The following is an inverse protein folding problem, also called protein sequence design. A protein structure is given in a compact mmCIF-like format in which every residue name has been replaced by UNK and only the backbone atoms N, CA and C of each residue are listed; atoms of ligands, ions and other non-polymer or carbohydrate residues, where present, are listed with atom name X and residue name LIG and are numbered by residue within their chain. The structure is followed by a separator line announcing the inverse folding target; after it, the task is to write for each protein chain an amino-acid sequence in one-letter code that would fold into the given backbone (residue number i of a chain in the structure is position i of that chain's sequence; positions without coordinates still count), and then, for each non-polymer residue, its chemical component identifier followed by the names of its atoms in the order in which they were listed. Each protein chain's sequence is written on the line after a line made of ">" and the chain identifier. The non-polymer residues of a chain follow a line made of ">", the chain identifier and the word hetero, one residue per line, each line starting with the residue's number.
data_IF_547119936499
#
_entry.id   IF_547119936499
#
_cell.length_a   1.000
_cell.length_b   1.000
_cell.length_c   1.000
_cell.angle_alpha   90.00
_cell.angle_beta   90.00
_cell.angle_gamma   90.00
#
_symmetry.space_group_name_H-M   'P 1'
#
loop_
_entity.id
_entity.type
_entity.pdbx_description
1 polymer ?
#
# COMPACT_ATOMS: atom_id res chain seq x y z
N UNK A 1 -20.52 -17.74 1.38
CA UNK A 1 -19.40 -17.77 0.40
C UNK A 1 -19.99 -16.77 -0.47
N UNK A 2 -18.73 -15.50 -0.34
CA UNK A 2 -18.11 -15.08 -1.65
C UNK A 2 -18.08 -15.96 -2.84
N UNK A 3 -18.52 -16.35 -3.93
CA UNK A 3 -18.42 -17.32 -5.14
C UNK A 3 -17.25 -17.09 -5.31
N UNK A 4 -16.29 -18.70 -5.22
CA UNK A 4 -14.54 -19.03 -5.48
C UNK A 4 -14.10 -18.31 -6.58
N UNK A 5 -14.93 -17.32 -6.95
CA UNK A 5 -14.04 -16.05 -7.74
C UNK A 5 -14.10 -15.12 -7.34
N UNK A 6 -15.06 -14.49 -6.11
CA UNK A 6 -14.64 -13.18 -5.51
C UNK A 6 -13.74 -13.33 -4.36
N UNK A 7 -13.56 -14.27 -3.94
CA UNK A 7 -12.32 -14.66 -2.93
C UNK A 7 -10.68 -14.90 -4.17
N UNK A 8 -11.08 -15.43 -4.86
CA UNK A 8 -9.62 -15.41 -6.38
C UNK A 8 -9.18 -14.38 -6.10
N UNK A 9 -10.53 -13.32 -6.57
CA UNK A 9 -9.94 -12.03 -6.79
C UNK A 9 -9.39 -10.97 -5.59
N UNK A 10 -9.54 -11.24 -4.18
CA UNK A 10 -9.22 -10.76 -3.36
C UNK A 10 -7.74 -11.44 -3.03
N UNK A 11 -7.49 -12.51 -3.28
CA UNK A 11 -6.05 -13.02 -3.28
C UNK A 11 -5.20 -12.66 -4.30
N UNK A 12 -5.86 -12.34 -5.72
CA UNK A 12 -5.05 -11.75 -6.91
C UNK A 12 -4.90 -10.14 -6.61
N UNK A 13 -5.64 -9.43 -5.12
CA UNK A 13 -5.06 -7.92 -5.12
C UNK A 13 -3.93 -8.17 -4.14
N UNK A 14 -3.53 -8.89 -3.20
CA UNK A 14 -2.65 -9.10 -2.39
C UNK A 14 -1.29 -9.29 -2.94
N UNK A 15 -1.35 -10.29 -4.15
CA UNK A 15 -0.32 -10.69 -5.36
C UNK A 15 0.01 -9.05 -5.71
N UNK A 16 -0.93 -8.46 -6.14
CA UNK A 16 -0.60 -7.42 -7.03
C UNK A 16 0.30 -6.52 -5.98
N UNK A 17 -0.48 -6.30 -5.10
CA UNK A 17 0.45 -5.05 -4.02
C UNK A 17 1.51 -5.82 -3.55
N UNK A 18 1.84 -7.05 -3.26
CA UNK A 18 3.20 -7.41 -2.67
C UNK A 18 4.10 -7.31 -3.90
N UNK A 19 3.78 -7.59 -4.95
CA UNK A 19 4.21 -7.23 -6.73
C UNK A 19 4.91 -5.64 -7.00
N UNK A 20 3.74 -5.05 -6.40
CA UNK A 20 4.07 -3.61 -6.69
C UNK A 20 5.03 -2.92 -5.30
N UNK A 21 5.08 -3.29 -4.43
CA UNK A 21 5.90 -3.04 -3.14
C UNK A 21 7.30 -2.96 -3.44
N UNK A 22 7.27 -4.50 -3.84
CA UNK A 22 8.56 -5.07 -4.76
C UNK A 22 9.52 -4.13 -5.91
N UNK A 23 8.69 -4.39 -6.51
CA UNK A 23 8.98 -3.11 -7.84
C UNK A 23 9.16 -1.84 -7.34
N UNK A 24 8.62 -1.03 -6.70
CA UNK A 24 8.77 0.10 -5.54
C UNK A 24 10.49 0.38 -4.77
N UNK A 25 10.49 -1.12 -4.13
CA UNK A 25 12.19 -1.05 -3.49
C UNK A 25 13.24 -1.13 -4.23
N UNK A 26 12.93 -1.78 -5.23
CA UNK A 26 13.82 -1.95 -6.37
C UNK A 26 14.17 -0.42 -7.38
N UNK A 27 12.52 -0.06 -7.72
CA UNK A 27 13.17 1.27 -7.96
C UNK A 27 13.96 2.41 -7.42
N UNK A 28 13.92 2.13 -6.33
CA UNK A 28 14.47 3.51 -5.59
C UNK A 28 16.21 3.61 -5.19
N UNK A 29 16.30 2.14 -6.04
CA UNK A 29 18.03 2.09 -5.77
C UNK A 29 18.76 2.64 -7.41
N UNK A 30 17.36 2.64 -8.49
CA UNK A 30 18.01 3.40 -9.55
C UNK A 30 17.47 4.66 -10.10
N UNK A 31 18.92 5.68 -10.72
CA UNK A 31 19.05 6.88 -10.44
C UNK A 31 18.65 7.76 -12.11
N UNK A 32 19.04 6.32 -13.00
CA UNK A 32 18.75 6.96 -14.75
C UNK A 32 17.37 7.49 -14.69
N UNK A 33 17.15 8.30 -15.41
CA UNK A 33 15.59 8.72 -16.25
C UNK A 33 14.90 7.17 -16.93
N UNK A 34 16.12 7.02 -17.24
CA UNK A 34 15.30 5.90 -18.03
C UNK A 34 15.00 4.19 -17.14
N UNK A 35 16.14 4.38 -16.52
CA UNK A 35 15.73 3.31 -15.17
C UNK A 35 14.39 3.42 -14.85
N UNK A 36 14.21 4.81 -14.07
CA UNK A 36 13.15 5.20 -13.00
C UNK A 36 11.53 4.99 -14.26
N UNK A 37 11.69 5.74 -15.50
CA UNK A 37 10.59 5.11 -16.35
C UNK A 37 10.36 3.85 -16.70
N UNK A 38 11.33 3.09 -16.55
CA UNK A 38 11.01 1.64 -17.05
C UNK A 38 10.64 1.07 -15.63
N UNK A 39 10.67 1.29 -14.46
CA UNK A 39 10.07 0.73 -13.45
C UNK A 39 8.27 1.10 -13.17
N UNK A 40 8.56 2.21 -13.20
CA UNK A 40 6.86 3.56 -13.24
C UNK A 40 6.09 2.69 -14.00
N UNK A 41 6.48 2.19 -15.55
CA UNK A 41 5.75 1.87 -16.41
C UNK A 41 5.25 0.39 -15.49
N UNK A 42 6.44 -0.42 -15.17
CA UNK A 42 6.00 -1.96 -14.49
C UNK A 42 4.72 -1.92 -13.71
N UNK A 43 4.97 -0.54 -12.23
CA UNK A 43 4.16 -0.43 -11.39
C UNK A 43 2.70 0.52 -12.02
N UNK A 44 2.68 0.77 -12.82
CA UNK A 44 1.39 1.09 -13.37
C UNK A 44 0.80 0.08 -14.48
N UNK A 45 1.81 -0.51 -15.01
CA UNK A 45 0.71 -1.65 -15.05
C UNK A 45 0.25 -2.85 -14.51
N UNK A 46 1.05 -2.79 -12.95
CA UNK A 46 0.12 -3.53 -11.84
C UNK A 46 -1.05 -2.59 -11.28
N UNK A 47 -0.62 -1.39 -11.51
CA UNK A 47 -1.99 -0.85 -10.78
C UNK A 47 -3.43 -0.70 -11.71
N UNK A 48 -3.09 -1.00 -12.94
CA UNK A 48 -4.48 -1.52 -13.73
C UNK A 48 -4.60 -2.46 -13.51
N UNK A 49 -4.07 -3.04 -13.68
CA UNK A 49 -4.43 -4.63 -12.78
C UNK A 49 -5.43 -4.40 -11.81
N UNK A 50 -4.68 -4.32 -10.83
CA UNK A 50 -5.83 -3.92 -9.54
C UNK A 50 -7.00 -3.02 -9.83
N UNK A 51 -6.95 -1.95 -10.79
CA UNK A 51 -8.17 -1.29 -10.93
C UNK A 51 -9.28 -2.42 -11.51
N UNK A 52 -8.71 -3.29 -12.61
CA UNK A 52 -9.77 -4.46 -13.14
C UNK A 52 -10.01 -4.84 -12.10
N UNK A 53 -9.54 -5.60 -11.28
CA UNK A 53 -9.68 -6.58 -10.23
C UNK A 53 -11.07 -6.04 -9.25
N UNK A 54 -10.70 -4.35 -8.88
CA UNK A 54 -11.76 -3.70 -8.03
C UNK A 54 -12.73 -3.28 -8.58
N UNK A 55 -13.45 -3.13 -10.02
CA UNK A 55 -14.29 -3.33 -10.77
C UNK A 55 -14.99 -4.93 -10.96
N UNK A 56 -14.32 -5.73 -10.78
CA UNK A 56 -14.93 -6.97 -10.94
C UNK A 56 -15.40 -7.78 -9.20
N UNK A 57 -15.02 -7.04 -8.26
CA UNK A 57 -15.36 -7.27 -6.99
C UNK A 57 -16.08 -6.47 -6.88
N UNK A 58 -17.15 -5.41 -7.67
CA UNK A 58 -17.30 -4.85 -6.94
C UNK A 58 -19.35 -5.30 -7.73
N UNK A 59 -19.26 -5.24 -9.31
CA UNK A 59 -19.45 -6.03 -9.98
C UNK A 59 -20.09 -7.41 -9.14
N UNK A 60 -19.75 -8.24 -8.94
CA UNK A 60 -20.00 -9.50 -8.24
C UNK A 60 -20.74 -8.80 -6.84
N UNK A 61 -20.44 -7.95 -5.95
CA UNK A 61 -20.96 -7.95 -5.09
C UNK A 61 -22.20 -6.77 -5.12
N UNK A 62 -22.66 -6.72 -6.28
CA UNK A 62 -23.76 -6.30 -7.12
C UNK A 62 -24.63 -7.14 -7.13
N UNK A 63 -24.34 -8.39 -7.40
CA UNK A 63 -25.16 -9.42 -8.55
C UNK A 63 -24.98 -10.76 -7.19
N UNK A 64 -24.39 -11.03 -6.17
CA UNK A 64 -24.48 -11.91 -5.16
C UNK A 64 -25.22 -11.90 -4.02
N UNK A 65 -26.24 -12.70 -3.43
CA UNK A 65 -27.52 -12.51 -2.84
C UNK A 65 -26.82 -12.52 -1.30
N UNK A 66 -25.66 -13.72 -1.20
CA UNK A 66 -25.38 -13.93 0.27
C UNK A 66 -23.77 -13.72 -0.04
N UNK A 67 -22.67 -13.28 0.77
CA UNK A 67 -21.65 -12.78 1.43
C UNK A 67 -21.38 -13.13 2.50
N UNK A 68 -19.90 -13.84 2.96
CA UNK A 68 -19.80 -13.90 4.48
C UNK A 68 -19.62 -12.28 5.00
N UNK A 69 -20.01 -10.99 4.45
CA UNK A 69 -19.48 -10.04 5.37
C UNK A 69 -20.41 -8.82 4.77
N UNK A 70 -21.04 -8.20 5.29
CA UNK A 70 -21.36 -7.12 4.63
C UNK A 70 -20.99 -6.33 3.42
N UNK A 71 -21.88 -6.34 2.26
CA UNK A 71 -21.54 -5.68 1.24
C UNK A 71 -20.18 -4.28 1.12
N UNK A 72 -20.73 -3.45 2.03
CA UNK A 72 -20.13 -2.12 2.29
C UNK A 72 -18.50 -2.52 2.99
N UNK A 73 -18.80 -3.68 4.05
CA UNK A 73 -17.20 -4.02 4.32
C UNK A 73 -16.46 -4.74 3.55
N UNK A 74 -16.94 -5.38 2.66
CA UNK A 74 -15.72 -6.12 1.39
C UNK A 74 -15.20 -4.61 0.47
N UNK A 75 -16.45 -3.63 0.19
CA UNK A 75 -15.67 -2.90 -0.46
C UNK A 75 -15.20 -1.52 -0.01
N UNK A 76 -15.29 -1.06 1.38
CA UNK A 76 -13.87 -0.20 2.42
C UNK A 76 -13.10 -1.15 2.29
N UNK A 77 -12.82 -2.61 2.19
CA UNK A 77 -11.98 -3.20 2.41
C UNK A 77 -11.23 -3.93 0.97
N UNK A 78 -11.60 -3.41 0.04
CA UNK A 78 -10.82 -3.64 -1.35
C UNK A 78 -10.14 -2.15 -1.95
N UNK A 79 -11.53 -1.44 -1.60
CA UNK A 79 -10.79 0.42 -1.84
C UNK A 79 -9.89 0.97 -1.05
N UNK A 80 -9.70 0.29 0.08
CA UNK A 80 -8.31 0.69 1.03
C UNK A 80 -7.00 -0.12 0.67
N UNK A 81 -7.03 -1.34 0.14
CA UNK A 81 -6.13 -1.96 -0.86
C UNK A 81 -5.83 -0.92 -2.12
N UNK A 82 -6.43 -0.91 -2.62
CA UNK A 82 -6.20 0.09 -3.30
C UNK A 82 -5.64 0.80 -3.52
N UNK A 83 -6.12 1.98 -2.50
CA UNK A 83 -5.60 2.93 -2.00
C UNK A 83 -3.99 3.11 -1.99
N UNK A 84 -3.67 1.98 -1.40
CA UNK A 84 -1.83 1.63 -1.01
C UNK A 84 -1.43 1.01 -2.83
N UNK A 85 -2.02 0.38 -3.35
CA UNK A 85 -1.24 0.22 -4.58
C UNK A 85 -1.16 1.76 -5.17
N UNK A 86 -2.41 2.55 -5.43
CA UNK A 86 -2.22 3.85 -6.24
C UNK A 86 -1.35 4.77 -5.03
N UNK A 87 -1.23 4.44 -3.77
CA UNK A 87 0.16 5.54 -3.36
C UNK A 87 1.49 5.17 -3.48
N UNK A 88 1.55 3.70 -4.41
CA UNK A 88 3.02 3.31 -4.85
C UNK A 88 2.98 3.65 -5.86
N UNK A 89 1.84 3.92 -6.92
CA UNK A 89 1.85 4.27 -7.98
C UNK A 89 2.11 5.86 -8.68
N UNK A 90 1.57 6.68 -7.21
CA UNK A 90 2.21 7.82 -7.24
C UNK A 90 3.18 8.25 -6.61
N UNK A 91 3.97 7.73 -6.03
CA UNK A 91 5.36 7.50 -5.75
C UNK A 91 6.76 7.43 -6.84
N UNK A 92 6.41 6.68 -7.29
CA UNK A 92 6.78 6.26 -8.45
C UNK A 92 7.29 6.89 -9.79
N UNK A 93 5.24 7.57 -9.65
CA UNK A 93 5.54 8.43 -10.99
C UNK A 93 5.82 9.91 -10.42
N UNK A 94 6.09 10.68 -9.59
CA UNK A 94 6.60 11.54 -8.91
C UNK A 94 8.24 11.84 -8.95
N UNK A 95 8.77 10.18 -8.49
CA UNK A 95 10.36 10.05 -8.88
C UNK A 95 10.66 10.06 -10.22
N UNK A 96 10.09 9.91 -11.37
CA UNK A 96 10.24 10.08 -12.78
C UNK A 96 9.75 11.15 -13.10
N UNK A 97 8.47 11.93 -12.91
CA UNK A 97 8.31 13.15 -13.19
C UNK A 97 9.49 14.36 -12.77
N UNK A 98 9.72 14.12 -11.47
CA UNK A 98 10.68 15.02 -10.65
C UNK A 98 11.95 14.95 -11.38
N UNK A 99 12.01 13.53 -11.54
CA UNK A 99 13.75 13.41 -11.39
C UNK A 99 14.20 13.61 -10.63
N UNK A 100 14.45 13.56 -9.38
CA UNK A 100 15.43 14.08 -8.21
C UNK A 100 16.64 13.64 -8.72
N UNK A 101 17.47 14.10 -7.39
CA UNK A 101 19.18 13.60 -7.15
C UNK A 101 18.98 12.15 -6.71
N UNK A 102 19.84 11.12 -6.61
CA UNK A 102 19.63 10.01 -5.50
C UNK A 102 18.83 9.66 -4.40
N UNK A 103 17.39 9.24 -4.64
CA UNK A 103 17.03 9.32 -3.33
C UNK A 103 17.68 8.52 -1.85
N UNK A 104 16.97 9.36 -0.78
CA UNK A 104 18.60 9.03 0.00
C UNK A 104 17.63 7.39 0.94
N UNK A 105 18.63 7.45 1.90
CA UNK A 105 18.19 6.19 2.71
C UNK A 105 16.81 6.54 3.19
N UNK A 106 16.84 7.34 3.86
CA UNK A 106 15.44 7.65 4.42
C UNK A 106 14.12 7.17 3.45
N UNK A 107 14.06 7.79 2.12
CA UNK A 107 13.56 7.60 1.19
C UNK A 107 13.56 5.76 1.14
N UNK A 108 14.68 5.08 0.94
CA UNK A 108 14.78 3.73 0.56
C UNK A 108 14.14 2.75 2.21
N UNK A 109 14.34 3.72 3.06
CA UNK A 109 14.04 2.62 4.09
C UNK A 109 12.28 2.94 4.24
N UNK A 110 11.56 4.13 3.94
CA UNK A 110 10.32 3.98 3.57
C UNK A 110 9.24 3.11 2.70
N UNK A 111 10.00 3.07 1.42
CA UNK A 111 10.00 1.50 0.60
C UNK A 111 9.64 0.55 1.25
N UNK A 112 10.66 0.19 2.23
CA UNK A 112 10.78 -1.24 2.79
C UNK A 112 9.59 -1.14 3.73
N UNK A 113 9.56 -0.28 4.69
CA UNK A 113 8.35 -0.13 5.29
C UNK A 113 7.36 -0.51 4.72
N UNK A 114 6.73 0.33 3.60
CA UNK A 114 5.66 0.27 2.45
C UNK A 114 5.48 -1.43 2.17
N UNK A 115 6.83 -2.38 1.62
CA UNK A 115 7.03 -3.49 1.51
C UNK A 115 6.79 -4.67 2.86
N UNK A 116 6.94 -4.24 3.86
CA UNK A 116 6.75 -4.64 5.26
C UNK A 116 5.10 -5.21 5.61
N UNK A 117 4.51 -3.86 5.41
CA UNK A 117 3.04 -3.47 5.37
C UNK A 117 2.12 -3.99 4.56
N UNK A 118 2.75 -4.34 3.04
CA UNK A 118 2.22 -5.15 2.12
C UNK A 118 2.49 -6.74 2.64
N UNK A 119 3.22 -7.19 3.18
CA UNK A 119 3.16 -8.32 3.79
C UNK A 119 2.34 -8.76 4.85
N UNK A 120 2.49 -7.96 5.74
CA UNK A 120 0.94 -8.08 6.91
C UNK A 120 -0.58 -7.85 5.85
N UNK A 121 -0.49 -7.37 5.38
CA UNK A 121 -1.61 -7.21 4.88
C UNK A 121 -2.25 -8.41 4.05
N UNK A 122 -1.18 -8.81 3.17
CA UNK A 122 -1.46 -10.43 2.62
C UNK A 122 -1.15 -11.48 3.46
N UNK A 123 -0.78 -11.30 4.79
CA UNK A 123 -0.89 -12.47 5.97
C UNK A 123 -2.13 -11.86 6.30
N UNK A 124 -3.14 -11.17 6.67
CA UNK A 124 -3.91 -10.19 7.68
C UNK A 124 -5.45 -10.81 6.61
N UNK A 125 -5.14 -10.89 4.72
CA UNK A 125 -5.96 -11.57 4.19
C UNK A 125 -6.30 -12.69 4.32
N UNK A 126 -5.41 -13.32 3.88
CA UNK A 126 -5.04 -15.16 5.04
C UNK A 126 -5.92 -15.70 5.58
N UNK A 127 -6.27 -14.77 6.82
CA UNK A 127 -6.77 -15.12 8.14
C UNK A 127 -8.50 -14.73 7.97
N UNK A 128 -8.91 -13.87 6.53
CA UNK A 128 -10.09 -13.50 6.84
C UNK A 128 -11.44 -14.60 6.43
N UNK A 129 -10.63 -16.01 6.39
CA UNK A 129 -11.88 -17.16 6.30
C UNK A 129 -11.69 -17.53 7.83
N UNK A 130 -11.13 -17.52 8.52
CA UNK A 130 -11.11 -18.21 10.01
C UNK A 130 -10.70 -17.20 11.11
N UNK A 131 -10.74 -15.94 10.77
CA UNK A 131 -10.83 -15.19 12.02
C UNK A 131 -11.66 -14.92 13.20
N UNK A 132 -12.70 -15.43 12.72
CA UNK A 132 -13.67 -15.35 13.72
C UNK A 132 -13.72 -16.32 14.32
N UNK A 133 -13.45 -17.52 14.55
CA UNK A 133 -12.39 -18.72 15.50
C UNK A 133 -11.59 -18.34 16.67
N UNK A 134 -10.67 -17.52 15.32
CA UNK A 134 -9.14 -17.39 15.95
C UNK A 134 -8.74 -15.85 15.93
N UNK A 135 -9.42 -14.77 16.27
CA UNK A 135 -9.11 -13.08 15.96
C UNK A 135 -7.58 -12.86 16.43
N UNK A 136 -7.00 -13.65 17.13
CA UNK A 136 -5.81 -12.97 18.10
C UNK A 136 -4.63 -12.34 16.62
N UNK A 137 -4.72 -13.69 15.63
CA UNK A 137 -4.07 -13.76 14.75
C UNK A 137 -3.89 -12.52 13.91
N UNK A 138 -5.30 -11.90 13.67
CA UNK A 138 -5.53 -11.18 12.82
C UNK A 138 -5.11 -9.56 13.31
N UNK A 139 -5.72 -9.96 14.52
CA UNK A 139 -5.53 -8.89 15.52
C UNK A 139 -3.82 -8.19 15.49
N UNK A 140 -2.84 -9.21 15.60
CA UNK A 140 -1.56 -8.71 15.60
C UNK A 140 -1.02 -8.66 14.31
N UNK A 141 -1.23 -8.80 13.39
CA UNK A 141 -1.13 -8.03 11.72
C UNK A 141 -1.93 -7.09 12.05
N UNK A 142 -2.85 -6.41 12.50
CA UNK A 142 -3.24 -4.95 12.01
C UNK A 142 -2.46 -4.32 13.38
N UNK A 143 -2.07 -4.54 14.43
CA UNK A 143 -0.80 -4.22 15.41
C UNK A 143 0.53 -3.90 14.44
N UNK A 144 0.78 -4.96 13.78
CA UNK A 144 1.99 -4.95 12.84
C UNK A 144 2.03 -3.92 11.97
N UNK A 145 0.78 -3.34 11.31
CA UNK A 145 1.01 -2.55 10.67
C UNK A 145 1.02 -0.62 10.85
N UNK A 146 0.33 -0.89 12.72
CA UNK A 146 0.38 0.61 13.30
C UNK A 146 1.66 0.89 13.51
N UNK A 147 2.72 -0.36 14.31
CA UNK A 147 3.86 -0.28 14.58
C UNK A 147 4.86 0.30 13.48
N UNK A 148 4.12 -0.45 11.86
CA UNK A 148 5.03 0.23 11.17
C UNK A 148 4.89 1.56 10.43
N UNK A 149 3.49 2.12 10.49
CA UNK A 149 3.28 3.20 10.33
C UNK A 149 3.99 4.30 11.22
N UNK A 150 3.55 3.93 12.86
CA UNK A 150 4.76 4.69 13.62
C UNK A 150 6.10 4.62 13.74
N UNK A 151 6.78 4.09 12.92
CA UNK A 151 7.99 3.97 12.02
C UNK A 151 8.11 4.71 11.18
N UNK A 152 7.48 4.84 10.07
CA UNK A 152 7.39 5.41 8.93
C UNK A 152 7.32 7.03 9.00
N UNK A 153 6.66 7.15 10.09
CA UNK A 153 6.40 8.78 10.82
C UNK A 153 7.54 9.46 11.40
N UNK A 154 8.19 8.54 11.85
CA UNK A 154 9.47 8.73 13.16
C UNK A 154 10.39 9.14 11.63
N UNK A 155 10.39 8.40 10.66
CA UNK A 155 11.27 8.17 9.48
C UNK A 155 10.98 9.60 8.42
N UNK A 156 10.06 9.11 8.39
CA UNK A 156 9.79 10.86 7.79
C UNK A 156 9.75 12.77 8.36
N UNK A 157 9.52 12.62 9.27
CA UNK A 157 9.34 13.67 10.50
C UNK A 157 11.13 14.40 10.18
N UNK A 158 11.69 12.93 10.96
CA UNK A 158 13.43 13.19 10.88
C UNK A 158 14.06 13.70 9.65
N UNK A 159 13.58 12.91 8.61
CA UNK A 159 13.98 13.48 6.91
C UNK A 159 13.40 14.80 6.96
N UNK A 160 12.58 15.11 7.03
CA UNK A 160 12.23 16.43 6.29
C UNK A 160 12.71 17.88 7.31
N UNK A 161 12.80 17.36 8.56
CA UNK A 161 13.65 18.23 9.80
C UNK A 161 15.24 18.95 8.88
N UNK A 162 15.23 18.13 8.65
CA UNK A 162 16.87 17.81 8.00
C UNK A 162 17.29 18.23 6.79
N UNK A 163 15.95 18.10 5.66
CA UNK A 163 15.79 18.62 4.55
C UNK A 163 16.17 20.19 4.52
N UNK A 164 15.32 20.71 5.05
CA UNK A 164 14.71 22.16 5.63
C UNK A 164 16.29 22.63 6.01
N UNK A 165 16.92 21.74 6.98
CA UNK A 165 18.35 22.56 7.12
C UNK A 165 19.37 22.47 6.10
N UNK A 166 19.37 21.45 5.45
CA UNK A 166 20.68 21.36 4.70
C UNK A 166 20.87 21.10 3.56
N UNK A 167 19.05 21.19 2.59
CA UNK A 167 19.16 21.44 0.98
C UNK A 167 18.77 23.04 0.86
N UNK A 168 20.22 23.08 0.11
CA UNK A 168 20.29 24.78 -0.36
C UNK A 168 19.76 24.87 -1.84
N UNK A 169 18.62 24.03 -2.51
CA UNK A 169 18.53 23.93 -3.58
C UNK A 169 17.03 23.68 -3.56
N UNK A 170 15.69 25.02 -3.76
CA UNK A 170 14.97 24.84 -3.63
C UNK A 170 13.73 24.26 -4.72
N UNK A 171 14.39 23.92 -6.14
CA UNK A 171 14.00 23.08 -6.18
C UNK A 171 13.78 21.35 -5.97
N UNK A 172 15.07 20.86 -6.06
CA UNK A 172 15.33 20.00 -5.66
C UNK A 172 14.44 19.89 -4.01
N UNK A 173 14.63 20.63 -3.02
CA UNK A 173 13.66 20.39 -1.64
C UNK A 173 12.67 20.17 -1.81
N UNK A 174 11.78 20.88 -2.86
CA UNK A 174 10.27 20.86 -3.60
C UNK A 174 10.18 19.08 -3.96
N UNK A 175 11.02 18.81 -4.85
CA UNK A 175 11.14 17.28 -5.41
C UNK A 175 10.87 16.35 -4.39
N UNK A 176 11.91 16.51 -3.26
CA UNK A 176 12.25 15.06 -2.35
C UNK A 176 11.55 15.75 -1.71
N UNK A 177 11.02 16.51 -0.81
CA UNK A 177 9.47 17.10 0.17
C UNK A 177 8.49 16.27 -0.71
N UNK A 178 7.80 16.38 -2.13
CA UNK A 178 6.62 15.90 -2.19
C UNK A 178 6.41 14.76 -2.59
N UNK A 179 7.81 13.69 -2.96
CA UNK A 179 8.14 12.47 -3.04
C UNK A 179 8.13 11.99 -1.87
N UNK A 180 8.77 12.25 -0.73
CA UNK A 180 8.99 11.71 0.71
C UNK A 180 7.69 11.73 1.55
N UNK A 181 6.53 12.72 0.92
CA UNK A 181 5.50 12.56 1.81
C UNK A 181 4.21 11.89 1.40
N UNK A 182 4.37 11.77 0.07
CA UNK A 182 3.82 10.68 -0.93
C UNK A 182 4.03 8.71 -0.40
N UNK A 183 5.12 9.28 -0.12
CA UNK A 183 5.85 7.37 0.61
C UNK A 183 5.14 7.27 1.92
N UNK A 184 5.03 8.38 2.79
CA UNK A 184 4.50 8.45 4.09
C UNK A 184 3.02 8.49 3.82
N UNK A 185 2.76 8.79 2.92
CA UNK A 185 1.03 9.13 2.74
C UNK A 185 0.73 7.34 2.73
N UNK A 186 1.66 6.41 1.87
CA UNK A 186 1.40 5.70 1.34
C UNK A 186 1.38 4.39 2.64
N UNK A 187 2.04 4.73 3.63
CA UNK A 187 2.13 3.84 4.74
C UNK A 187 0.82 4.12 5.53
N UNK A 188 0.52 5.45 5.84
CA UNK A 188 -0.76 5.48 6.32
C UNK A 188 -1.89 5.03 5.41
N UNK A 189 -2.22 4.95 4.46
CA UNK A 189 -2.90 3.92 3.58
C UNK A 189 -2.72 2.68 4.06
N UNK A 190 -1.95 2.30 3.87
CA UNK A 190 -1.64 0.89 4.70
C UNK A 190 -2.04 0.61 6.03
N UNK A 191 -1.76 1.63 7.13
CA UNK A 191 -2.33 1.47 8.49
C UNK A 191 -3.78 1.57 8.20
N UNK A 192 -4.79 2.27 7.24
CA UNK A 192 -6.22 2.38 6.95
C UNK A 192 -6.55 0.87 6.62
N UNK A 193 -6.34 0.31 6.05
CA UNK A 193 -6.29 -1.19 5.78
C UNK A 193 -6.77 -2.11 7.24
N UNK A 194 -5.28 -2.16 8.01
CA UNK A 194 -5.55 -2.69 9.67
C UNK A 194 -6.80 -1.89 10.40
N UNK A 195 -7.10 -0.75 10.09
CA UNK A 195 -8.44 -0.24 10.76
C UNK A 195 -9.28 -0.76 10.59
N UNK A 196 -9.68 -0.78 9.16
CA UNK A 196 -10.93 -1.52 8.38
C UNK A 196 -10.73 -3.03 8.94
N UNK A 197 -9.71 -3.87 8.97
CA UNK A 197 -9.86 -5.29 9.74
C UNK A 197 -10.06 -5.39 10.95
N UNK A 198 -9.78 -4.44 11.23
CA UNK A 198 -10.04 -4.33 12.99
C UNK A 198 -11.63 -3.95 13.04
N UNK A 199 -12.35 -3.05 12.67
CA UNK A 199 -13.31 -3.09 12.47
C UNK A 199 -14.35 -4.24 12.14
N UNK A 200 -13.76 -5.03 11.35
CA UNK A 200 -14.24 -6.50 10.81
C UNK A 200 -14.11 -6.90 12.31
N UNK A 201 -13.09 -7.45 13.23
CA UNK A 201 -13.07 -8.18 13.98
C UNK A 201 -14.07 -8.09 14.98
N UNK A 202 -14.22 -6.25 15.34
CA UNK A 202 -15.32 -5.98 16.61
C UNK A 202 -16.62 -6.58 15.46
N UNK A 203 -17.23 -6.51 14.81
CA UNK A 203 -18.18 -6.47 14.36
C UNK A 203 -18.92 -8.32 14.11
N UNK A 204 -17.37 -8.81 13.73
CA UNK A 204 -17.89 -10.17 13.62
C UNK A 204 -17.40 -11.22 14.06
N UNK A 205 -16.51 -11.29 15.17
CA UNK A 205 -15.77 -12.14 15.84
C UNK A 205 -16.09 -12.34 17.43
#
# INVERSE_FOLDING_TARGET
>A
VLGSRGLGDVYKRQEILSASSSILVESLRHDSPTERANYYKLIKDKEREGDKLTHLIFDELGTTFITPFDREDIHDLASSIDDVIDGINSSAKRITIYNPRPISDSGKELSLLIQQEAHYISKAMDELETFRKKPTTLRDYCTKLHDIENQADDVYELFITKLFEEEKDSIELIKIKEIMHELEKTTDAAEHVGKILRNLIVKYA
#
